data_IF_948022811584
#
_entry.id   IF_948022811584
#
_cell.length_a   1.000
_cell.length_b   1.000
_cell.length_c   1.000
_cell.angle_alpha   90.00
_cell.angle_beta   90.00
_cell.angle_gamma   90.00
#
_symmetry.space_group_name_H-M   'P 1'
#
loop_
_entity.id
_entity.type
_entity.pdbx_description
1 polymer ?
#
# COMPACT_ATOMS: atom_id res chain seq x y z
N UNK A 1 -34.92 16.00 21.71
CA UNK A 1 -33.19 16.64 22.27
C UNK A 1 -32.17 15.22 22.04
N UNK A 2 -32.71 14.09 21.99
CA UNK A 2 -31.45 12.65 21.79
C UNK A 2 -31.45 12.31 20.56
N UNK A 3 -32.28 12.37 19.68
CA UNK A 3 -32.14 12.14 18.73
C UNK A 3 -31.42 13.14 17.92
N UNK A 4 -30.90 14.60 17.74
CA UNK A 4 -30.27 15.00 17.35
C UNK A 4 -28.72 15.08 17.50
N UNK A 5 -28.32 14.82 18.70
CA UNK A 5 -26.84 14.17 18.97
C UNK A 5 -26.54 12.91 18.54
N UNK A 6 -27.21 12.10 18.73
CA UNK A 6 -26.99 10.60 17.56
C UNK A 6 -27.11 10.79 16.30
N UNK A 7 -27.69 11.58 15.62
CA UNK A 7 -27.36 11.82 14.15
C UNK A 7 -26.06 12.71 13.93
N UNK A 8 -25.95 13.98 14.81
CA UNK A 8 -24.17 14.24 14.61
C UNK A 8 -23.14 13.39 15.03
N UNK A 9 -23.46 12.14 16.32
CA UNK A 9 -22.17 11.58 16.03
C UNK A 9 -22.13 10.32 15.08
N UNK A 10 -23.46 9.43 14.68
CA UNK A 10 -23.05 9.18 13.44
C UNK A 10 -22.26 10.06 12.08
N UNK A 11 -22.91 11.14 12.15
CA UNK A 11 -22.10 12.06 10.74
C UNK A 11 -20.83 11.84 11.13
N UNK A 12 -20.01 12.41 12.09
CA UNK A 12 -18.68 12.27 12.58
C UNK A 12 -18.21 10.78 12.14
N UNK A 13 -18.76 9.86 12.73
CA UNK A 13 -18.20 8.52 12.01
C UNK A 13 -17.82 8.40 11.21
N UNK A 14 -19.35 8.87 10.11
CA UNK A 14 -19.03 8.48 8.99
C UNK A 14 -18.32 9.32 8.11
N UNK A 15 -17.75 10.39 8.77
CA UNK A 15 -16.64 11.31 8.15
C UNK A 15 -15.34 10.91 8.65
N UNK A 16 -15.36 9.94 9.41
CA UNK A 16 -13.42 9.37 9.42
C UNK A 16 -13.27 8.48 8.40
N UNK A 17 -14.38 7.95 8.48
CA UNK A 17 -14.24 6.67 7.37
C UNK A 17 -13.64 7.02 6.04
N UNK A 18 -13.88 7.90 5.52
CA UNK A 18 -13.78 8.61 4.16
C UNK A 18 -12.14 9.07 4.03
N UNK A 19 -10.96 9.00 4.77
CA UNK A 19 -10.25 9.79 5.09
C UNK A 19 -8.84 8.90 4.76
N UNK A 20 -9.33 7.29 4.71
CA UNK A 20 -8.44 5.90 3.79
C UNK A 20 -8.31 6.31 2.81
N UNK A 21 -7.94 7.70 2.15
CA UNK A 21 -8.05 7.64 0.78
C UNK A 21 -6.36 7.42 0.14
N UNK A 22 -5.74 6.36 -0.64
CA UNK A 22 -4.76 6.30 -1.40
C UNK A 22 -4.11 7.68 -1.32
N UNK A 23 -3.03 7.18 -0.19
CA UNK A 23 -2.10 8.59 -0.01
C UNK A 23 -1.10 8.99 -0.78
N UNK A 24 -1.16 9.57 -2.04
CA UNK A 24 -0.24 10.12 -2.81
C UNK A 24 0.82 10.96 -2.39
N UNK A 25 2.71 10.57 -2.87
CA UNK A 25 3.40 11.38 -2.34
C UNK A 25 3.03 13.06 -1.89
N UNK A 26 1.92 14.02 -2.73
CA UNK A 26 1.32 14.95 -2.65
C UNK A 26 0.89 15.10 -1.08
N UNK A 27 -0.20 14.07 -0.92
CA UNK A 27 -0.98 13.98 -0.24
C UNK A 27 0.02 13.84 1.36
N UNK A 28 0.89 13.27 1.40
CA UNK A 28 1.94 12.81 2.72
C UNK A 28 2.81 13.89 2.98
N UNK A 29 3.09 15.04 1.78
CA UNK A 29 3.72 15.78 1.84
C UNK A 29 2.82 17.37 2.18
N UNK A 30 2.05 17.14 1.85
CA UNK A 30 0.92 18.22 2.36
C UNK A 30 0.82 18.26 3.66
N UNK A 31 0.57 16.86 4.38
CA UNK A 31 0.81 16.33 5.65
C UNK A 31 1.64 17.32 7.12
N UNK A 32 2.99 16.40 5.99
CA UNK A 32 4.19 17.03 6.84
C UNK A 32 5.21 17.97 5.79
N UNK A 33 4.36 18.97 5.84
CA UNK A 33 5.64 19.98 4.56
C UNK A 33 6.48 20.75 5.84
N UNK A 34 6.49 20.52 6.95
CA UNK A 34 8.20 21.03 7.91
C UNK A 34 9.18 19.98 7.39
N UNK A 35 8.85 18.89 7.32
CA UNK A 35 9.74 17.38 6.71
C UNK A 35 10.40 17.36 5.37
N UNK A 36 9.17 18.08 4.93
CA UNK A 36 9.63 18.49 3.29
C UNK A 36 10.48 19.60 3.01
N UNK A 37 10.04 20.41 3.96
CA UNK A 37 10.63 21.71 3.11
C UNK A 37 12.16 22.09 3.53
N UNK A 38 12.50 21.17 4.32
CA UNK A 38 13.96 21.03 5.05
C UNK A 38 15.03 19.97 4.50
N UNK A 39 14.68 19.72 3.32
CA UNK A 39 15.17 19.09 2.30
C UNK A 39 15.50 19.72 0.95
N UNK A 40 17.18 18.88 0.72
CA UNK A 40 17.53 19.69 -0.52
C UNK A 40 16.34 19.71 -2.00
N UNK A 41 16.71 20.61 -2.81
CA UNK A 41 15.71 20.48 -4.24
C UNK A 41 15.90 18.90 -5.04
N UNK A 42 17.17 18.38 -5.03
CA UNK A 42 17.18 16.87 -5.82
C UNK A 42 16.00 16.20 -4.99
N UNK A 43 16.15 15.80 -3.01
CA UNK A 43 15.55 15.27 -2.74
C UNK A 43 14.34 15.61 -2.40
N UNK A 44 13.54 16.83 -2.54
CA UNK A 44 12.19 17.20 -3.22
C UNK A 44 11.98 16.93 -4.48
N UNK A 45 12.27 16.72 -5.77
CA UNK A 45 12.02 16.45 -6.86
C UNK A 45 11.88 14.51 -6.50
N UNK A 46 12.80 14.10 -6.58
CA UNK A 46 12.79 12.60 -5.38
C UNK A 46 11.43 12.11 -5.09
N UNK A 47 11.27 12.59 -3.98
CA UNK A 47 10.03 12.53 -3.39
C UNK A 47 8.57 12.94 -4.04
N UNK A 48 8.78 13.99 -4.83
CA UNK A 48 7.21 14.11 -5.89
C UNK A 48 6.98 12.73 -6.62
N UNK A 49 8.05 12.58 -7.17
CA UNK A 49 7.84 11.10 -8.16
C UNK A 49 7.75 9.86 -7.15
N UNK A 50 7.82 9.65 -6.00
CA UNK A 50 7.67 8.71 -5.50
C UNK A 50 9.02 7.75 -5.23
N UNK A 51 10.03 8.66 -5.62
CA UNK A 51 11.51 7.34 -5.66
C UNK A 51 12.68 8.08 -4.33
N UNK A 52 12.56 6.84 -4.47
CA UNK A 52 13.77 7.05 -2.97
C UNK A 52 15.59 6.77 -3.54
N UNK A 53 16.28 7.31 -2.60
CA UNK A 53 17.94 7.82 -3.52
C UNK A 53 18.31 6.83 -1.72
N UNK A 54 19.87 6.83 -1.72
CA UNK A 54 20.27 6.44 -1.28
C UNK A 54 20.83 7.41 -0.09
N UNK A 55 21.02 7.00 1.51
CA UNK A 55 21.33 8.34 2.28
C UNK A 55 20.12 8.98 2.78
N UNK A 56 18.97 8.49 2.20
CA UNK A 56 17.54 9.16 2.82
C UNK A 56 17.62 8.46 3.65
N UNK A 57 16.90 9.31 5.05
CA UNK A 57 16.31 8.73 6.08
C UNK A 57 14.81 8.03 5.87
N UNK A 58 14.14 7.02 6.99
CA UNK A 58 13.40 6.89 7.41
C UNK A 58 11.77 8.16 6.88
N UNK A 59 12.34 9.36 7.13
CA UNK A 59 11.43 10.34 7.04
C UNK A 59 10.73 10.23 5.45
N UNK A 60 12.04 10.74 4.79
CA UNK A 60 12.21 10.81 3.49
C UNK A 60 11.55 9.84 2.33
N UNK A 61 11.94 8.25 3.05
CA UNK A 61 11.15 6.96 2.56
C UNK A 61 9.43 7.29 2.71
N UNK A 62 9.20 7.38 3.75
CA UNK A 62 8.06 7.64 3.94
C UNK A 62 7.43 8.68 3.59
N UNK A 63 7.69 9.85 3.01
CA UNK A 63 7.21 10.77 2.11
C UNK A 63 6.81 10.18 0.89
N UNK A 64 8.26 9.65 0.38
CA UNK A 64 8.12 9.09 -1.08
C UNK A 64 6.94 7.95 -1.21
N UNK A 65 7.34 7.10 -0.47
CA UNK A 65 6.68 5.98 -0.64
C UNK A 65 5.17 5.40 0.32
N UNK A 66 5.23 5.99 1.00
CA UNK A 66 4.46 5.90 2.36
C UNK A 66 4.93 4.84 3.40
N UNK A 67 3.95 4.28 4.22
CA UNK A 67 4.79 3.42 5.33
C UNK A 67 5.16 2.21 4.71
N UNK A 68 5.51 1.47 4.80
CA UNK A 68 5.57 -0.30 4.29
C UNK A 68 4.41 -1.06 4.42
N UNK A 69 4.67 -1.98 3.58
CA UNK A 69 3.56 -3.19 3.65
C UNK A 69 3.48 -4.26 4.42
N UNK A 70 5.62 -4.19 4.57
CA UNK A 70 6.10 -5.23 5.64
C UNK A 70 7.50 -4.78 5.70
N UNK A 71 7.73 -4.79 6.76
CA UNK A 71 9.10 -4.76 7.40
C UNK A 71 10.06 -6.07 7.87
N UNK A 72 11.29 -6.49 7.66
CA UNK A 72 12.07 -7.10 7.76
C UNK A 72 13.44 -6.87 8.77
N UNK A 73 13.84 -7.33 9.58
CA UNK A 73 14.96 -6.76 10.16
C UNK A 73 15.94 -8.43 10.11
N UNK A 74 16.85 -7.88 9.91
CA UNK A 74 18.45 -9.00 9.20
C UNK A 74 19.11 -8.46 10.64
N UNK A 75 19.78 -9.08 11.37
CA UNK A 75 20.78 -9.28 12.18
C UNK A 75 22.05 -10.06 11.47
N UNK A 76 23.65 -9.41 11.26
CA UNK A 76 24.41 -9.75 10.88
C UNK A 76 26.06 -9.66 11.58
N UNK A 77 27.04 -9.96 11.06
CA UNK A 77 28.07 -9.57 11.57
C UNK A 77 28.53 -8.63 11.22
N UNK A 78 27.90 -8.02 9.85
CA UNK A 78 28.06 -6.48 9.56
C UNK A 78 27.11 -5.40 10.39
N UNK A 79 26.09 -5.59 11.25
CA UNK A 79 25.83 -5.01 11.86
C UNK A 79 23.91 -5.57 11.63
N UNK A 80 22.62 -4.69 12.43
CA UNK A 80 21.26 -4.46 11.79
C UNK A 80 20.91 -4.19 10.96
N UNK A 81 20.15 -4.78 9.77
CA UNK A 81 19.57 -4.40 9.03
C UNK A 81 17.90 -3.84 8.63
N UNK A 82 17.43 -3.34 8.24
CA UNK A 82 16.04 -3.02 8.36
C UNK A 82 15.49 -3.11 6.75
N UNK A 83 14.72 -4.18 6.41
CA UNK A 83 14.13 -3.96 4.88
C UNK A 83 12.55 -3.77 5.27
N UNK A 84 12.43 -2.82 4.16
CA UNK A 84 10.90 -2.12 4.01
C UNK A 84 10.57 -2.79 2.87
N UNK A 85 9.09 -3.02 2.55
CA UNK A 85 8.60 -3.98 1.65
C UNK A 85 7.46 -3.57 0.91
N UNK A 86 7.48 -2.83 0.03
CA UNK A 86 6.40 -2.31 -0.66
C UNK A 86 5.65 -3.53 -1.87
N UNK A 87 4.44 -3.43 -1.84
CA UNK A 87 3.34 -4.74 -2.69
C UNK A 87 3.24 -4.00 -3.74
N UNK A 88 2.86 -4.07 -5.20
CA UNK A 88 1.94 -3.71 -5.79
C UNK A 88 0.93 -4.89 -6.07
N UNK A 89 -0.55 -4.52 -6.18
CA UNK A 89 -1.62 -5.34 -6.36
C UNK A 89 -2.24 -5.44 -8.06
N UNK A 90 -1.84 -6.54 -8.39
CA UNK A 90 -2.18 -6.42 -9.58
C UNK A 90 -3.59 -7.55 -10.10
N UNK A 91 -4.80 -7.17 -10.27
CA UNK A 91 -5.77 -8.06 -10.96
C UNK A 91 -5.31 -9.06 -11.74
N UNK A 92 -5.00 -10.19 -11.28
CA UNK A 92 -5.06 -11.25 -12.64
C UNK A 92 -6.67 -11.54 -13.68
N UNK A 93 -6.19 -12.10 -14.86
CA UNK A 93 -7.26 -12.41 -15.82
C UNK A 93 -8.36 -13.67 -15.19
N UNK A 94 -9.64 -12.93 -14.74
CA UNK A 94 -10.46 -13.82 -14.30
C UNK A 94 -10.43 -15.00 -14.55
N UNK A 95 -9.60 -16.30 -13.98
CA UNK A 95 -9.99 -17.46 -14.31
C UNK A 95 -11.47 -17.84 -13.86
N UNK A 96 -12.06 -18.50 -14.69
CA UNK A 96 -12.87 -19.14 -14.12
C UNK A 96 -12.69 -20.59 -13.18
N UNK A 97 -13.16 -20.26 -11.87
CA UNK A 97 -13.27 -21.53 -11.56
C UNK A 97 -14.35 -22.35 -11.68
N UNK A 98 -14.11 -23.87 -11.84
CA UNK A 98 -15.33 -24.70 -11.87
C UNK A 98 -15.75 -25.07 -10.57
N UNK A 99 -17.09 -24.36 -10.57
CA UNK A 99 -17.05 -25.16 -8.74
C UNK A 99 -18.50 -26.39 -8.94
N UNK A 100 -18.69 -26.43 -9.36
CA UNK A 100 -19.30 -27.78 -9.72
C UNK A 100 -20.64 -27.43 -10.18
N UNK A 101 -21.30 -28.27 -10.18
CA UNK A 101 -22.84 -28.29 -10.81
C UNK A 101 -23.72 -27.87 -9.97
N UNK A 102 -24.90 -26.87 -10.78
CA UNK A 102 -25.49 -26.29 -10.29
C UNK A 102 -27.23 -26.86 -11.08
N UNK A 103 -28.25 -27.54 -9.89
CA UNK A 103 -28.98 -28.05 -9.80
C UNK A 103 -30.38 -27.03 -9.64
N UNK A 104 -31.27 -27.08 -11.02
CA UNK A 104 -32.00 -26.38 -10.95
C UNK A 104 -33.26 -26.56 -11.03
N UNK A 105 -33.85 -25.84 -9.54
CA UNK A 105 -34.94 -26.63 -9.11
C UNK A 105 -36.39 -26.86 -10.35
N UNK A 106 -36.23 -26.39 -11.23
CA UNK A 106 -37.70 -26.82 -12.27
C UNK A 106 -36.94 -26.85 -13.37
N UNK A 107 -36.56 -27.87 -13.87
CA UNK A 107 -35.83 -28.45 -14.93
C UNK A 107 -34.78 -29.63 -15.10
N UNK A 108 -35.15 -30.40 -15.74
CA UNK A 108 -34.08 -31.62 -16.32
C UNK A 108 -32.88 -30.74 -16.77
N UNK A 109 -31.91 -30.89 -15.99
CA UNK A 109 -30.23 -30.87 -16.58
C UNK A 109 -29.22 -30.27 -15.68
N UNK A 110 -28.05 -30.86 -15.42
CA UNK A 110 -26.83 -30.48 -14.81
C UNK A 110 -26.37 -29.39 -15.70
N UNK A 111 -26.28 -27.95 -14.78
CA UNK A 111 -25.20 -27.11 -15.67
C UNK A 111 -24.17 -26.26 -14.95
N UNK A 112 -22.88 -26.62 -15.22
CA UNK A 112 -21.63 -26.34 -14.88
C UNK A 112 -21.64 -24.41 -14.40
N UNK A 113 -21.54 -24.57 -12.98
CA UNK A 113 -21.30 -23.34 -12.59
C UNK A 113 -20.25 -22.51 -12.43
N UNK A 114 -19.46 -21.83 -13.01
CA UNK A 114 -18.13 -21.01 -12.69
C UNK A 114 -18.48 -19.59 -12.16
N UNK A 115 -17.98 -19.94 -10.46
CA UNK A 115 -18.29 -18.69 -10.13
C UNK A 115 -16.28 -17.60 -10.41
N UNK A 116 -16.47 -16.45 -11.08
CA UNK A 116 -15.18 -15.88 -10.99
C UNK A 116 -14.64 -15.48 -9.90
N UNK A 117 -13.91 -15.80 -9.29
CA UNK A 117 -13.09 -14.32 -8.40
C UNK A 117 -11.75 -14.04 -9.00
N UNK A 118 -11.93 -12.52 -8.80
CA UNK A 118 -10.94 -11.38 -9.08
C UNK A 118 -9.38 -12.31 -8.06
N UNK A 119 -8.36 -13.06 -8.79
CA UNK A 119 -7.53 -13.02 -7.81
C UNK A 119 -6.53 -11.95 -7.91
N UNK A 120 -6.26 -11.38 -6.77
CA UNK A 120 -5.68 -10.24 -6.53
C UNK A 120 -3.82 -11.27 -6.24
N UNK A 121 -3.16 -10.71 -7.23
CA UNK A 121 -1.58 -11.25 -6.60
C UNK A 121 -0.64 -10.25 -5.89
N UNK A 122 -0.36 -9.86 -4.69
CA UNK A 122 1.03 -9.29 -4.69
C UNK A 122 2.07 -9.68 -5.29
N UNK A 123 3.08 -8.31 -5.74
CA UNK A 123 4.20 -8.30 -6.33
C UNK A 123 4.81 -7.27 -5.57
N UNK A 124 6.05 -7.85 -5.02
CA UNK A 124 7.09 -6.85 -4.45
C UNK A 124 7.78 -6.09 -5.79
N UNK A 125 7.25 -4.74 -5.56
CA UNK A 125 7.66 -3.79 -6.57
C UNK A 125 8.85 -3.17 -5.82
N UNK A 126 9.01 -2.92 -4.87
CA UNK A 126 9.81 -1.68 -4.13
C UNK A 126 10.64 -2.53 -2.96
N UNK A 127 12.02 -2.90 -2.78
CA UNK A 127 12.59 -3.42 -1.27
C UNK A 127 13.60 -2.31 -1.59
N UNK A 128 13.01 -1.33 0.21
CA UNK A 128 13.94 -0.27 0.38
C UNK A 128 15.03 -0.95 2.01
N UNK A 129 16.84 -1.33 1.91
CA UNK A 129 17.47 -1.56 3.06
C UNK A 129 17.94 -0.43 3.41
N UNK A 130 17.60 -0.43 4.64
CA UNK A 130 18.07 0.58 5.74
C UNK A 130 18.81 -0.07 6.77
N UNK A 131 20.29 0.99 7.16
CA UNK A 131 21.15 0.52 7.78
C UNK A 131 21.00 1.66 8.81
N UNK A 132 21.22 1.68 10.40
CA UNK A 132 21.16 2.83 11.25
C UNK A 132 20.20 4.13 10.80
N UNK A 133 19.05 4.07 10.45
CA UNK A 133 17.94 4.44 9.47
C UNK A 133 18.21 5.04 8.28
N UNK A 134 19.33 4.88 7.73
CA UNK A 134 19.55 5.53 6.38
C UNK A 134 19.38 4.61 5.36
N UNK A 135 18.85 4.96 4.05
CA UNK A 135 19.13 3.97 2.90
C UNK A 135 20.61 3.82 2.00
N UNK A 136 20.81 2.60 2.37
CA UNK A 136 21.74 1.72 1.70
C UNK A 136 21.63 1.03 0.72
N UNK A 137 20.04 0.39 0.28
CA UNK A 137 19.94 0.08 -0.67
C UNK A 137 18.22 0.00 -1.45
N UNK A 138 18.46 -0.36 -2.57
CA UNK A 138 16.91 0.25 -3.25
C UNK A 138 16.74 -0.82 -4.06
N UNK A 139 15.98 -1.87 -4.15
CA UNK A 139 15.39 -2.78 -5.50
C UNK A 139 13.95 -2.17 -5.72
N UNK A 140 14.01 -2.36 -7.39
CA UNK A 140 12.89 -2.25 -8.09
C UNK A 140 12.93 -3.06 -8.97
N UNK A 141 11.75 -3.50 -8.91
CA UNK A 141 11.03 -4.60 -10.15
C UNK A 141 11.07 -3.84 -11.17
N UNK A 142 11.63 -3.35 -12.45
CA UNK A 142 11.00 -3.46 -13.69
C UNK A 142 10.22 -4.35 -14.46
N UNK A 143 8.80 -3.82 -14.88
CA UNK A 143 7.92 -4.10 -15.57
C UNK A 143 8.89 -4.92 -17.21
#
# INVERSE_FOLDING_TARGET
MKASKFILIVAAALGLVLAAGCSTPETRIKNNPEAFNRLTAPQQDMIRKGQVGLGFDESMVRLALGDPDRTRTRVSALGATETWVYYDWYTGDDMPLYRGWYHRYWGEGFYPYYAYYPSRYAREQTRVTLREGKVIEVEQENP
#
